data_IF_932883778520
#
_entry.id   IF_932883778520
#
_cell.length_a   1.000
_cell.length_b   1.000
_cell.length_c   1.000
_cell.angle_alpha   90.00
_cell.angle_beta   90.00
_cell.angle_gamma   90.00
#
_symmetry.space_group_name_H-M   'P 1'
#
loop_
_entity.id
_entity.type
_entity.pdbx_description
1 polymer ?
#
# COMPACT_ATOMS: atom_id res chain seq x y z
N UNK A 1 -13.38 26.78 5.38
CA UNK A 1 -13.08 26.25 6.24
C UNK A 1 -13.84 25.25 4.83
N UNK A 2 -13.02 24.26 4.19
CA UNK A 2 -13.45 23.44 3.52
C UNK A 2 -13.96 21.77 4.27
N UNK A 3 -15.51 21.14 3.77
CA UNK A 3 -15.28 20.07 4.60
C UNK A 3 -14.75 19.00 3.91
N UNK A 4 -15.21 17.72 4.22
CA UNK A 4 -14.80 16.11 4.08
C UNK A 4 -15.40 15.87 2.34
N UNK A 5 -14.16 16.17 1.71
CA UNK A 5 -14.09 16.41 -0.23
C UNK A 5 -14.92 15.01 -0.40
N UNK A 6 -15.53 14.66 -1.58
CA UNK A 6 -16.19 13.64 -2.21
C UNK A 6 -15.88 13.61 -3.42
N UNK A 7 -15.42 12.12 -3.52
CA UNK A 7 -15.08 12.03 -4.87
C UNK A 7 -15.95 11.88 -5.79
N UNK A 8 -16.43 12.76 -7.18
CA UNK A 8 -17.16 12.25 -8.62
C UNK A 8 -16.49 11.50 -9.56
N UNK A 9 -16.97 10.80 -9.94
CA UNK A 9 -16.11 10.04 -11.30
C UNK A 9 -16.39 10.93 -12.46
N UNK A 10 -14.79 11.17 -12.63
CA UNK A 10 -15.35 12.15 -14.12
C UNK A 10 -15.11 11.19 -15.20
N UNK A 11 -13.42 10.96 -15.86
CA UNK A 11 -13.40 10.41 -16.68
C UNK A 11 -14.22 8.94 -17.29
N UNK A 12 -14.39 8.17 -16.48
CA UNK A 12 -14.98 6.71 -16.62
C UNK A 12 -16.59 6.92 -16.55
N UNK A 13 -17.07 7.74 -15.73
CA UNK A 13 -18.76 8.16 -15.86
C UNK A 13 -18.81 8.62 -17.24
N UNK A 14 -18.06 9.62 -17.81
CA UNK A 14 -18.48 10.07 -19.21
C UNK A 14 -17.83 8.76 -20.16
N UNK A 15 -17.00 8.34 -19.84
CA UNK A 15 -17.21 7.05 -21.07
C UNK A 15 -15.37 7.39 -21.58
N UNK A 16 -14.69 8.54 -21.08
CA UNK A 16 -13.83 9.00 -22.09
C UNK A 16 -12.23 8.39 -20.88
N UNK A 17 -11.28 7.93 -21.41
CA UNK A 17 -9.44 7.78 -21.19
C UNK A 17 -9.59 9.12 -20.47
N UNK A 18 -8.63 9.15 -19.27
CA UNK A 18 -8.28 10.78 -18.56
C UNK A 18 -7.61 11.35 -19.30
N UNK A 19 -6.93 11.81 -20.10
CA UNK A 19 -6.33 12.62 -20.80
C UNK A 19 -7.25 13.50 -21.53
N UNK A 20 -8.21 12.68 -21.94
CA UNK A 20 -9.08 13.31 -22.63
C UNK A 20 -10.59 14.62 -22.20
N UNK A 21 -10.33 14.31 -20.49
CA UNK A 21 -11.44 14.85 -19.58
C UNK A 21 -11.11 16.59 -19.58
N UNK A 22 -9.36 16.82 -19.92
CA UNK A 22 -9.36 18.20 -19.94
C UNK A 22 -10.56 19.06 -21.14
N UNK A 23 -10.20 18.23 -22.43
CA UNK A 23 -11.17 18.77 -23.23
C UNK A 23 -12.79 19.15 -22.79
N UNK A 24 -13.12 18.45 -21.91
CA UNK A 24 -14.31 18.38 -21.90
C UNK A 24 -14.87 18.94 -20.61
N UNK A 25 -13.83 19.48 -19.53
CA UNK A 25 -14.09 20.12 -18.15
C UNK A 25 -14.87 21.31 -18.51
N UNK A 26 -15.49 22.06 -17.53
CA UNK A 26 -16.43 23.20 -17.34
C UNK A 26 -15.86 24.01 -16.14
N UNK A 27 -15.51 23.37 -15.05
CA UNK A 27 -15.36 23.81 -14.20
C UNK A 27 -13.48 23.94 -13.80
N UNK A 28 -12.71 24.27 -13.14
CA UNK A 28 -11.63 24.29 -13.00
C UNK A 28 -11.31 24.04 -11.58
N UNK A 29 -10.15 23.30 -11.25
CA UNK A 29 -10.03 23.48 -10.05
C UNK A 29 -9.87 24.45 -9.24
N UNK A 30 -9.64 24.76 -7.97
CA UNK A 30 -10.68 25.69 -7.00
C UNK A 30 -11.39 26.45 -6.92
N UNK A 31 -12.63 26.57 -8.12
CA UNK A 31 -13.41 26.83 -8.10
C UNK A 31 -14.72 26.84 -7.28
N UNK A 32 -15.55 27.34 -7.56
CA UNK A 32 -16.98 27.46 -6.75
C UNK A 32 -17.90 26.68 -7.29
N UNK A 33 -18.50 25.84 -6.71
CA UNK A 33 -19.50 25.52 -7.44
C UNK A 33 -20.71 25.16 -6.32
N UNK A 34 -22.08 25.06 -7.63
CA UNK A 34 -22.74 24.58 -6.55
C UNK A 34 -23.81 22.78 -6.75
N UNK A 35 -24.39 22.50 -6.09
CA UNK A 35 -25.11 21.25 -6.44
C UNK A 35 -25.96 21.00 -7.89
N UNK A 36 -25.71 20.36 -8.30
CA UNK A 36 -25.74 20.14 -10.27
C UNK A 36 -25.23 20.88 -11.14
N UNK A 37 -23.62 21.79 -10.71
CA UNK A 37 -22.88 22.35 -11.61
C UNK A 37 -22.19 21.08 -12.45
N UNK A 38 -22.36 21.57 -13.16
CA UNK A 38 -21.37 20.40 -14.66
C UNK A 38 -20.21 20.57 -14.54
N UNK A 39 -19.26 19.61 -14.04
CA UNK A 39 -17.84 19.51 -13.39
C UNK A 39 -17.23 19.48 -15.24
N UNK A 40 -17.81 18.19 -15.53
CA UNK A 40 -17.27 18.12 -17.31
C UNK A 40 -18.65 17.93 -17.85
N UNK A 41 -18.77 17.33 -19.22
CA UNK A 41 -19.76 17.03 -20.28
C UNK A 41 -19.46 16.36 -21.66
N UNK A 42 -19.66 15.45 -21.82
CA UNK A 42 -19.50 14.75 -23.63
C UNK A 42 -20.93 14.91 -24.01
N UNK A 43 -20.80 15.17 -25.40
CA UNK A 43 -22.00 14.97 -26.77
C UNK A 43 -23.00 15.91 -26.51
N UNK A 44 -23.60 16.03 -27.66
CA UNK A 44 -24.51 17.05 -28.53
C UNK A 44 -25.89 16.22 -27.84
N UNK A 45 -25.97 15.11 -27.82
CA UNK A 45 -27.55 14.84 -28.42
C UNK A 45 -27.81 13.85 -26.98
N UNK A 46 -26.37 12.89 -26.69
CA UNK A 46 -26.65 11.94 -25.83
C UNK A 46 -25.28 12.34 -24.57
N UNK A 47 -25.76 13.11 -23.97
CA UNK A 47 -24.56 14.08 -23.07
C UNK A 47 -24.85 13.46 -22.05
N UNK A 48 -23.36 12.84 -21.49
CA UNK A 48 -23.06 12.65 -19.99
C UNK A 48 -22.36 13.54 -19.49
N UNK A 49 -22.68 13.93 -18.11
CA UNK A 49 -22.36 14.81 -17.79
C UNK A 49 -21.48 14.61 -16.38
N UNK A 50 -20.18 14.84 -15.57
CA UNK A 50 -19.87 14.82 -14.08
C UNK A 50 -20.80 16.19 -13.18
N UNK A 51 -21.32 15.87 -12.43
CA UNK A 51 -22.24 16.88 -11.68
C UNK A 51 -21.59 16.95 -10.12
N UNK A 52 -21.46 18.29 -9.75
CA UNK A 52 -21.36 18.47 -8.50
C UNK A 52 -22.63 18.21 -7.36
N UNK A 53 -22.30 16.91 -6.65
CA UNK A 53 -23.18 16.81 -5.70
C UNK A 53 -23.91 17.48 -4.63
N UNK A 54 -23.24 18.58 -4.38
CA UNK A 54 -23.52 19.19 -3.06
C UNK A 54 -22.97 20.96 -3.78
N UNK A 55 -23.10 22.11 -2.79
CA UNK A 55 -22.42 23.03 -3.24
C UNK A 55 -21.22 22.73 -2.59
N UNK A 56 -20.16 23.60 -3.09
CA UNK A 56 -18.56 23.53 -2.49
C UNK A 56 -17.58 23.88 -3.83
N UNK A 57 -16.28 23.59 -3.37
CA UNK A 57 -15.44 23.81 -4.11
C UNK A 57 -14.66 22.76 -4.86
N UNK A 58 -14.37 22.45 -6.34
CA UNK A 58 -13.76 21.93 -6.61
C UNK A 58 -12.15 22.12 -6.44
N UNK A 59 -11.51 21.17 -5.33
CA UNK A 59 -10.50 21.12 -4.78
C UNK A 59 -9.05 20.22 -5.49
N UNK A 60 -9.74 19.19 -6.79
CA UNK A 60 -8.39 18.54 -6.75
C UNK A 60 -9.19 17.61 -7.99
N UNK A 61 -8.30 16.98 -9.19
CA UNK A 61 -8.57 16.55 -10.09
C UNK A 61 -7.08 15.48 -10.18
N UNK A 62 -7.68 14.25 -10.03
CA UNK A 62 -6.87 12.98 -10.06
C UNK A 62 -6.38 12.81 -11.59
N UNK A 63 -5.04 12.04 -11.46
CA UNK A 63 -4.55 11.78 -12.81
C UNK A 63 -5.90 10.59 -13.51
N UNK A 64 -6.06 10.10 -12.72
CA UNK A 64 -7.68 9.04 -12.95
C UNK A 64 -8.76 9.61 -13.93
N UNK A 65 -8.95 11.09 -13.73
CA UNK A 65 -9.83 11.82 -14.27
C UNK A 65 -11.17 11.73 -13.62
N UNK A 66 -11.25 11.80 -12.31
CA UNK A 66 -11.95 12.30 -11.08
C UNK A 66 -11.81 13.69 -10.19
N UNK A 67 -12.76 13.91 -9.89
CA UNK A 67 -12.75 15.25 -9.38
C UNK A 67 -13.31 15.23 -7.94
N UNK A 68 -12.44 16.36 -7.05
CA UNK A 68 -12.89 15.83 -5.47
C UNK A 68 -13.47 16.98 -5.84
N UNK A 69 -14.88 17.51 -5.15
CA UNK A 69 -15.49 18.58 -4.49
C UNK A 69 -15.63 18.67 -2.73
N UNK A 70 -15.26 19.45 -2.04
CA UNK A 70 -15.63 19.72 -0.78
C UNK A 70 -16.19 21.02 -0.40
N UNK A 71 -17.44 20.64 0.71
CA UNK A 71 -18.23 21.83 0.91
C UNK A 71 -17.68 23.43 1.16
N UNK A 72 -17.67 23.66 1.07
CA UNK A 72 -17.45 25.29 2.11
C UNK A 72 -17.18 25.22 3.69
N UNK A 73 -18.65 24.84 3.99
CA UNK A 73 -19.59 25.02 5.04
C UNK A 73 -18.73 23.31 5.68
N UNK A 74 -18.08 23.61 6.93
CA UNK A 74 -17.85 22.08 7.38
C UNK A 74 -16.12 22.01 8.04
N UNK A 75 -16.44 21.10 8.89
CA UNK A 75 -14.87 21.21 9.34
C UNK A 75 -14.75 19.42 8.32
N UNK A 76 -13.57 19.65 8.37
CA UNK A 76 -12.88 18.17 7.57
C UNK A 76 -11.65 17.90 9.12
N UNK A 77 -12.03 16.36 9.43
CA UNK A 77 -11.11 16.20 10.22
C UNK A 77 -10.03 14.60 9.74
N UNK A 78 -9.43 14.50 10.17
CA UNK A 78 -8.72 13.07 9.58
C UNK A 78 -8.19 12.89 10.74
N UNK A 79 -7.89 11.53 11.41
CA UNK A 79 -7.47 11.05 12.81
C UNK A 79 -5.82 10.81 11.91
N UNK A 80 -4.98 11.24 13.16
CA UNK A 80 -3.40 11.08 12.35
C UNK A 80 -3.40 9.33 12.74
N UNK A 81 -2.52 8.53 12.21
CA UNK A 81 -2.34 7.37 11.72
C UNK A 81 -1.15 7.17 12.98
N UNK A 82 -0.73 7.77 13.90
CA UNK A 82 0.43 7.46 14.66
C UNK A 82 0.15 8.42 16.15
N UNK A 83 0.26 8.54 16.98
CA UNK A 83 0.46 9.27 18.51
C UNK A 83 1.70 10.06 18.52
N UNK A 84 1.40 11.13 18.52
CA UNK A 84 2.70 11.90 18.25
C UNK A 84 2.64 13.36 18.38
N UNK A 85 3.91 14.26 18.32
CA UNK A 85 4.08 15.61 18.43
C UNK A 85 3.36 16.45 16.75
N UNK A 86 2.39 17.33 16.91
CA UNK A 86 2.36 18.23 15.78
C UNK A 86 3.74 19.15 15.50
N UNK A 87 3.99 18.59 14.57
CA UNK A 87 5.81 19.17 14.23
C UNK A 87 6.09 20.67 13.34
N UNK A 88 4.93 20.38 12.21
CA UNK A 88 4.36 21.60 11.48
C UNK A 88 2.75 21.45 11.07
N UNK A 89 1.78 22.94 10.93
CA UNK A 89 0.85 23.31 10.56
C UNK A 89 0.86 24.31 9.81
N UNK A 90 0.89 23.41 8.25
CA UNK A 90 0.36 24.80 7.02
C UNK A 90 -0.85 24.45 6.70
N UNK A 91 -1.35 25.26 5.80
CA UNK A 91 -2.66 25.46 4.93
C UNK A 91 -2.90 24.15 4.60
N UNK A 92 -2.50 23.32 4.03
CA UNK A 92 -2.41 22.47 3.42
C UNK A 92 -1.92 20.72 3.77
N UNK A 93 -1.37 21.20 4.85
CA UNK A 93 -0.64 19.69 5.33
C UNK A 93 -0.46 19.89 7.11
N UNK A 94 -0.39 18.85 7.67
CA UNK A 94 -0.12 18.92 9.25
C UNK A 94 0.92 17.70 9.15
N UNK A 95 2.42 17.55 10.04
CA UNK A 95 3.45 17.08 9.75
C UNK A 95 3.29 16.64 11.35
N UNK A 96 2.74 15.38 11.47
CA UNK A 96 3.07 14.59 13.19
C UNK A 96 4.60 13.76 13.00
N UNK A 97 5.04 14.05 14.11
CA UNK A 97 6.15 13.53 14.29
C UNK A 97 6.02 12.16 15.54
N UNK A 98 6.27 11.09 15.78
CA UNK A 98 6.67 10.47 16.89
C UNK A 98 7.26 9.31 16.89
N UNK A 99 7.32 8.14 17.92
CA UNK A 99 8.01 6.71 17.22
C UNK A 99 7.18 6.06 16.99
N UNK A 100 8.02 4.84 16.07
CA UNK A 100 7.17 3.84 15.23
C UNK A 100 8.36 2.95 15.16
N UNK A 101 7.85 1.45 15.01
CA UNK A 101 8.45 0.18 14.77
C UNK A 101 8.21 0.06 13.60
N UNK A 102 9.67 -0.07 12.73
CA UNK A 102 9.19 -0.29 11.49
C UNK A 102 9.88 -1.48 10.68
N UNK A 103 9.35 -2.16 10.10
CA UNK A 103 9.62 -3.30 9.20
C UNK A 103 9.85 -3.11 7.25
N UNK A 104 11.01 -2.86 7.24
CA UNK A 104 11.56 -2.89 5.62
C UNK A 104 10.87 -4.49 4.97
N UNK A 105 10.23 -3.87 3.45
CA UNK A 105 10.14 -5.12 2.46
C UNK A 105 11.13 -4.84 1.41
N UNK A 106 10.91 -5.71 0.31
CA UNK A 106 11.51 -5.71 -0.87
C UNK A 106 10.26 -4.55 -1.66
N UNK A 107 9.33 -5.08 -1.92
CA UNK A 107 8.53 -4.14 -2.70
C UNK A 107 7.13 -3.56 -1.86
N UNK A 108 6.41 -3.10 -2.20
CA UNK A 108 5.01 -2.58 -2.30
C UNK A 108 3.95 -2.31 -3.11
N UNK A 109 2.83 -2.99 -3.30
CA UNK A 109 1.57 -2.77 -4.76
C UNK A 109 0.31 -1.86 -3.80
N UNK A 110 0.15 -1.38 -4.74
CA UNK A 110 -0.97 -0.63 -4.28
C UNK A 110 -0.97 1.03 -3.87
N UNK A 111 -2.02 1.27 -3.44
CA UNK A 111 -1.47 2.48 -2.82
C UNK A 111 -1.15 2.35 -0.91
N UNK A 112 -1.03 3.79 -0.76
CA UNK A 112 -0.90 3.38 1.04
C UNK A 112 -2.18 2.84 1.57
N UNK A 113 -1.68 2.46 3.06
CA UNK A 113 -3.05 1.71 3.57
C UNK A 113 -2.83 2.22 5.21
N UNK A 114 -3.68 2.78 6.08
CA UNK A 114 -3.82 2.37 6.98
C UNK A 114 -4.68 1.38 8.12
N UNK A 115 -4.66 0.86 8.84
CA UNK A 115 -5.35 -0.20 9.69
C UNK A 115 -4.80 -0.46 10.84
N UNK A 116 -5.60 -1.49 11.98
CA UNK A 116 -5.04 -1.98 12.61
C UNK A 116 -4.30 -3.11 12.36
N UNK A 117 -3.25 -3.83 12.75
CA UNK A 117 -2.14 -4.90 12.47
C UNK A 117 -3.12 -6.22 13.29
N UNK A 118 -2.86 -7.22 12.19
CA UNK A 118 -3.57 -8.98 12.55
C UNK A 118 -2.98 -9.64 11.87
N UNK A 119 -2.17 -10.44 13.00
CA UNK A 119 -1.74 -12.08 12.27
C UNK A 119 -2.60 -12.48 11.79
N UNK A 120 -2.99 -12.88 10.71
CA UNK A 120 -3.60 -14.14 10.29
C UNK A 120 -3.46 -15.43 9.90
N UNK A 121 -2.08 -15.51 10.49
CA UNK A 121 -1.66 -16.97 10.71
C UNK A 121 -1.02 -17.64 11.68
N UNK A 122 -0.91 -19.21 12.26
CA UNK A 122 -0.49 -19.26 13.11
C UNK A 122 0.94 -19.04 13.53
N UNK A 123 1.28 -19.98 12.48
CA UNK A 123 3.16 -19.71 12.25
C UNK A 123 4.05 -19.08 10.86
N UNK A 124 5.11 -18.98 11.26
CA UNK A 124 5.52 -17.98 10.24
C UNK A 124 5.61 -18.89 8.60
N UNK A 125 5.42 -20.56 8.97
CA UNK A 125 5.63 -21.24 7.93
C UNK A 125 4.12 -21.39 7.10
N UNK A 126 2.81 -20.84 7.77
CA UNK A 126 1.70 -20.86 6.97
C UNK A 126 1.52 -19.99 5.71
N UNK A 127 0.79 -20.46 5.15
CA UNK A 127 0.47 -18.98 4.54
C UNK A 127 -1.13 -18.81 4.32
N UNK A 128 -1.37 -17.74 3.90
CA UNK A 128 -2.50 -16.80 4.58
C UNK A 128 -3.59 -17.49 3.20
N UNK A 129 -4.35 -18.64 3.90
CA UNK A 129 -5.19 -19.10 2.74
C UNK A 129 -6.85 -17.93 2.60
N UNK A 130 -6.99 -18.05 1.37
CA UNK A 130 -8.28 -17.33 1.21
C UNK A 130 -9.24 -17.38 2.17
N UNK A 131 -9.73 -18.78 2.64
CA UNK A 131 -10.58 -19.15 3.77
C UNK A 131 -10.59 -18.48 4.97
N UNK A 132 -9.06 -17.96 5.17
CA UNK A 132 -8.70 -17.38 6.70
C UNK A 132 -9.55 -15.45 6.51
N UNK A 133 -9.97 -15.27 5.61
CA UNK A 133 -9.95 -13.90 4.99
C UNK A 133 -11.82 -13.41 4.55
N UNK A 134 -12.10 -12.54 5.85
CA UNK A 134 -13.69 -12.23 5.91
C UNK A 134 -14.06 -11.22 5.64
N UNK A 135 -15.08 -10.57 6.32
CA UNK A 135 -15.80 -9.00 6.08
C UNK A 135 -15.19 -8.56 8.14
N UNK A 136 -15.25 -9.51 8.73
CA UNK A 136 -14.32 -9.38 10.25
C UNK A 136 -13.01 -8.36 10.24
N UNK A 137 -12.05 -8.48 8.87
CA UNK A 137 -10.91 -8.35 8.89
C UNK A 137 -10.80 -6.74 7.76
N UNK A 138 -12.07 -6.36 7.77
CA UNK A 138 -12.12 -4.84 7.23
C UNK A 138 -11.46 -3.95 8.27
N UNK A 139 -10.85 -2.88 7.36
CA UNK A 139 -9.85 -2.03 7.83
C UNK A 139 -8.67 -2.33 8.37
N UNK A 140 -8.28 -3.34 8.66
CA UNK A 140 -7.48 -4.06 9.13
C UNK A 140 -5.88 -4.26 8.28
N UNK A 141 -4.65 -4.70 8.56
CA UNK A 141 -3.61 -4.87 7.81
C UNK A 141 -3.30 -6.01 8.44
N UNK A 142 -3.56 -7.20 7.25
CA UNK A 142 -3.68 -8.65 7.78
C UNK A 142 -2.01 -8.95 7.20
N UNK A 143 -1.32 -9.18 8.49
CA UNK A 143 -0.11 -10.52 8.14
C UNK A 143 -0.10 -12.09 7.67
N UNK A 144 0.07 -12.20 6.80
CA UNK A 144 0.75 -13.42 6.29
C UNK A 144 1.85 -14.04 6.74
N UNK A 145 1.95 -15.83 6.64
CA UNK A 145 3.07 -16.14 6.90
C UNK A 145 4.21 -16.05 5.77
N UNK A 146 4.32 -17.47 5.11
CA UNK A 146 5.45 -17.91 3.74
C UNK A 146 5.15 -17.34 2.80
N UNK A 147 3.43 -17.14 2.59
CA UNK A 147 3.08 -16.53 1.38
C UNK A 147 1.66 -16.12 1.31
N UNK A 148 1.02 -14.96 0.09
CA UNK A 148 -0.19 -14.78 -0.29
C UNK A 148 -0.15 -14.48 -1.45
N UNK A 149 -1.60 -15.35 -2.17
CA UNK A 149 -1.64 -16.08 -3.84
C UNK A 149 -2.29 -14.77 -4.12
N UNK A 150 -2.64 -14.80 -5.09
CA UNK A 150 -3.60 -14.13 -5.75
C UNK A 150 -5.14 -13.88 -5.29
N UNK A 151 -5.42 -15.77 -4.98
CA UNK A 151 -6.85 -15.54 -5.00
C UNK A 151 -7.03 -14.99 -3.39
N UNK A 152 -6.33 -14.51 -2.60
CA UNK A 152 -6.47 -14.11 -1.18
C UNK A 152 -5.95 -12.48 -0.96
N UNK A 153 -5.16 -12.01 -2.22
CA UNK A 153 -5.33 -10.88 -2.44
C UNK A 153 -6.40 -10.38 -2.58
N UNK A 154 -7.07 -10.79 -3.79
CA UNK A 154 -8.36 -10.63 -4.33
C UNK A 154 -9.45 -10.59 -3.25
N UNK A 155 -9.25 -11.66 -2.51
CA UNK A 155 -10.61 -11.85 -1.33
C UNK A 155 -10.48 -10.67 -0.41
N UNK A 156 -8.65 -10.41 -0.07
CA UNK A 156 -8.72 -9.35 1.19
C UNK A 156 -9.46 -8.24 0.75
N UNK A 157 -9.12 -7.93 -0.66
CA UNK A 157 -9.62 -6.17 -0.92
C UNK A 157 -11.07 -6.47 -1.20
N UNK A 158 -11.81 -7.26 -1.78
CA UNK A 158 -13.33 -7.56 -1.56
C UNK A 158 -13.75 -7.54 -0.53
N UNK A 159 -13.04 -8.07 0.68
CA UNK A 159 -13.31 -7.76 2.09
C UNK A 159 -13.58 -7.01 2.76
N UNK A 160 -12.91 -5.86 2.11
CA UNK A 160 -12.50 -4.68 2.45
C UNK A 160 -11.34 -4.44 3.31
N UNK A 161 -10.52 -5.37 3.67
CA UNK A 161 -9.15 -5.70 3.66
C UNK A 161 -7.77 -3.87 3.58
N UNK A 162 -7.30 -3.31 4.50
CA UNK A 162 -6.84 -2.65 4.01
C UNK A 162 -5.32 -2.52 3.22
N UNK A 163 -4.85 -3.69 3.69
CA UNK A 163 -3.49 -3.85 3.65
C UNK A 163 -3.02 -5.97 3.69
N UNK A 164 -2.39 -6.01 2.89
CA UNK A 164 -1.41 -7.44 2.95
C UNK A 164 -0.27 -7.41 3.37
N UNK A 165 0.16 -8.21 4.38
CA UNK A 165 1.90 -7.82 4.71
C UNK A 165 2.15 -9.67 4.28
N UNK A 166 3.20 -10.42 3.74
CA UNK A 166 4.16 -11.21 3.30
C UNK A 166 5.32 -11.65 3.53
N UNK A 167 5.47 -12.79 3.56
CA UNK A 167 6.69 -13.11 3.31
C UNK A 167 7.39 -13.03 2.09
N UNK A 168 6.38 -14.10 1.20
CA UNK A 168 6.85 -13.92 -0.16
C UNK A 168 5.42 -13.75 -1.10
N UNK A 169 5.38 -13.18 -1.87
CA UNK A 169 3.96 -13.17 -2.93
C UNK A 169 4.40 -13.27 -4.42
N UNK A 170 3.83 -14.38 -5.09
CA UNK A 170 4.24 -14.96 -6.12
C UNK A 170 4.10 -13.91 -7.22
N UNK A 171 5.10 -13.57 -8.32
CA UNK A 171 5.16 -12.83 -9.01
C UNK A 171 3.89 -12.88 -10.27
N UNK A 172 3.60 -14.01 -10.47
CA UNK A 172 2.29 -14.21 -11.47
C UNK A 172 0.99 -14.21 -10.76
N UNK A 173 1.24 -13.86 -9.40
CA UNK A 173 -0.21 -13.37 -8.66
C UNK A 173 0.15 -11.96 -9.03
N UNK A 174 0.82 -11.51 -8.36
CA UNK A 174 0.92 -9.59 -8.86
C UNK A 174 0.87 -9.66 -9.83
N UNK A 175 0.94 -10.36 -11.50
CA UNK A 175 0.92 -9.74 -12.67
C UNK A 175 -0.94 -9.96 -12.72
N UNK A 176 -1.48 -10.98 -12.09
CA UNK A 176 -2.79 -11.18 -12.26
C UNK A 176 -3.60 -10.10 -11.49
N UNK A 177 -2.88 -9.36 -10.05
CA UNK A 177 -3.67 -8.74 -9.42
C UNK A 177 -3.81 -6.71 -9.92
N UNK A 178 -2.24 -6.63 -10.80
CA UNK A 178 -2.19 -5.47 -10.99
C UNK A 178 -1.49 -5.34 -12.34
N UNK A 179 -1.56 -6.15 -13.06
CA UNK A 179 -1.19 -6.49 -14.49
C UNK A 179 0.01 -6.20 -15.06
N UNK A 180 0.10 -6.28 -16.02
CA UNK A 180 2.06 -6.89 -16.47
C UNK A 180 3.03 -6.00 -16.31
N UNK A 181 2.70 -5.04 -15.79
CA UNK A 181 3.60 -3.52 -16.12
C UNK A 181 4.10 -3.31 -14.48
N UNK A 182 3.74 -4.72 -13.62
CA UNK A 182 4.19 -4.69 -12.50
C UNK A 182 5.16 -5.16 -12.62
N UNK A 183 6.25 -4.40 -11.57
CA UNK A 183 8.05 -4.73 -11.61
C UNK A 183 8.48 -5.14 -10.09
N UNK A 184 9.54 -5.23 -10.20
CA UNK A 184 10.23 -5.35 -8.94
C UNK A 184 10.42 -4.36 -7.47
N UNK A 185 10.16 -3.14 -8.28
CA UNK A 185 10.11 -1.52 -7.20
C UNK A 185 8.74 -1.58 -6.72
N UNK A 186 8.14 -2.74 -7.06
CA UNK A 186 6.80 -2.31 -6.58
C UNK A 186 5.29 -1.16 -7.75
N UNK A 187 4.24 -1.19 -7.16
CA UNK A 187 3.69 -0.52 -7.95
C UNK A 187 2.91 0.47 -7.35
N UNK A 188 3.21 1.81 -6.97
CA UNK A 188 2.46 2.96 -6.13
C UNK A 188 1.14 3.03 -7.04
N UNK A 189 0.13 2.82 -6.66
CA UNK A 189 -1.24 3.31 -7.16
C UNK A 189 -2.13 4.13 -6.29
N UNK A 190 -2.51 5.41 -6.95
CA UNK A 190 -3.48 5.64 -6.03
C UNK A 190 -5.18 5.66 -6.52
N UNK A 191 -5.56 4.42 -7.21
CA UNK A 191 -6.62 3.76 -7.60
C UNK A 191 -7.20 2.74 -6.40
N UNK A 192 -8.40 2.15 -6.68
CA UNK A 192 -8.99 1.24 -5.63
C UNK A 192 -8.25 -0.16 -6.06
N UNK A 193 -7.14 -0.12 -5.90
CA UNK A 193 -6.50 -1.88 -5.75
C UNK A 193 -6.16 -2.10 -4.19
N UNK A 194 -5.91 -3.84 -3.99
CA UNK A 194 -4.96 -4.42 -3.44
C UNK A 194 -4.14 -3.37 -2.68
N UNK A 195 -3.69 -3.52 -1.48
CA UNK A 195 -2.46 -2.91 -0.89
C UNK A 195 -1.17 -4.14 -0.57
N UNK A 196 -0.64 -4.82 -0.52
CA UNK A 196 0.45 -5.69 -0.37
C UNK A 196 1.65 -5.21 -0.43
N UNK A 197 2.48 -5.91 0.86
CA UNK A 197 3.57 -5.23 1.39
C UNK A 197 4.14 -6.57 1.06
N UNK A 198 5.03 -7.08 0.09
CA UNK A 198 5.85 -7.90 0.14
C UNK A 198 7.59 -7.83 1.04
N UNK A 199 7.78 -8.64 2.25
CA UNK A 199 8.69 -8.45 2.41
C UNK A 199 10.00 -9.32 2.69
N UNK A 200 9.72 -10.08 1.71
CA UNK A 200 11.43 -11.13 1.73
C UNK A 200 11.09 -11.11 0.13
N UNK A 201 10.25 -11.39 -0.86
CA UNK A 201 10.88 -11.74 -1.73
C UNK A 201 9.47 -12.11 -2.87
N UNK A 202 9.92 -12.55 -4.08
CA UNK A 202 8.80 -12.94 -4.68
C UNK A 202 8.90 -14.98 -4.76
N UNK A 203 7.70 -15.17 -4.78
CA UNK A 203 7.17 -16.81 -4.59
C UNK A 203 6.75 -17.11 -2.65
N UNK A 204 7.79 -18.40 -2.25
CA UNK A 204 7.52 -18.38 -0.85
C UNK A 204 8.82 -18.48 0.13
N UNK A 205 8.35 -17.10 0.87
CA UNK A 205 9.17 -16.97 1.92
C UNK A 205 9.10 -17.02 3.23
N UNK A 206 9.20 -17.75 4.14
CA UNK A 206 8.53 -17.75 5.47
C UNK A 206 9.25 -16.62 6.16
N UNK A 207 8.48 -16.16 6.85
CA UNK A 207 8.89 -14.90 7.63
C UNK A 207 10.23 -15.16 8.85
N UNK A 208 10.95 -14.93 9.26
CA UNK A 208 12.03 -14.74 10.51
C UNK A 208 11.17 -15.10 11.64
N UNK A 209 11.46 -15.93 12.12
CA UNK A 209 10.32 -15.86 13.56
C UNK A 209 10.99 -15.17 14.53
N UNK A 210 11.55 -13.88 14.76
CA UNK A 210 11.42 -12.86 15.25
C UNK A 210 10.51 -12.03 15.10
N UNK A 211 10.84 -12.00 13.68
CA UNK A 211 9.87 -11.32 12.94
C UNK A 211 8.02 -11.30 13.16
N UNK A 212 7.94 -12.50 12.62
CA UNK A 212 6.54 -13.20 12.73
C UNK A 212 5.79 -13.00 14.86
N UNK A 213 7.02 -12.89 15.81
CA UNK A 213 6.67 -12.74 17.15
C UNK A 213 6.88 -11.62 17.57
N UNK A 214 7.39 -10.76 17.08
CA UNK A 214 7.47 -9.37 16.79
C UNK A 214 6.02 -8.86 16.79
N UNK A 215 5.05 -9.46 15.47
CA UNK A 215 4.60 -8.88 14.60
C UNK A 215 2.96 -9.00 15.54
N UNK A 216 3.12 -10.26 16.03
CA UNK A 216 1.83 -10.90 17.06
C UNK A 216 2.21 -10.14 18.23
N UNK A 217 2.88 -10.01 18.67
CA UNK A 217 3.04 -8.73 19.72
C UNK A 217 2.67 -7.71 19.24
N UNK A 218 2.63 -7.11 18.41
CA UNK A 218 1.60 -6.23 18.04
C UNK A 218 0.78 -5.87 17.58
N UNK A 219 0.27 -7.01 17.33
CA UNK A 219 -1.78 -7.34 16.72
C UNK A 219 -2.44 -6.59 17.64
N UNK A 220 -3.45 -5.86 16.78
CA UNK A 220 -4.35 -4.75 17.48
C UNK A 220 -3.73 -3.62 17.65
N UNK A 221 -2.32 -2.92 17.32
CA UNK A 221 -1.92 -1.89 17.33
C UNK A 221 -2.32 -1.28 15.99
N UNK A 222 -2.23 -0.25 16.02
CA UNK A 222 -2.44 1.06 14.43
C UNK A 222 -1.19 0.94 13.73
N UNK A 223 -1.30 0.50 12.63
CA UNK A 223 0.18 0.69 11.07
C UNK A 223 -0.61 0.87 10.17
N UNK A 224 0.51 1.28 9.31
CA UNK A 224 0.64 1.74 8.03
C UNK A 224 1.29 1.00 6.99
N UNK A 225 1.16 1.11 6.04
CA UNK A 225 1.60 0.47 5.17
C UNK A 225 2.02 1.68 4.14
N UNK A 226 3.30 2.19 3.67
CA UNK A 226 3.96 2.85 2.55
C UNK A 226 4.78 2.16 1.72
N UNK A 227 3.97 2.35 0.56
CA UNK A 227 3.87 1.29 -0.56
C UNK A 227 5.67 1.93 -1.70
N UNK A 228 5.78 3.00 -1.64
CA UNK A 228 6.79 3.65 -2.33
C UNK A 228 7.97 3.21 -1.55
N UNK A 229 8.38 3.45 -0.13
CA UNK A 229 9.31 2.79 0.50
C UNK A 229 9.33 0.78 0.95
N UNK A 230 8.23 0.54 0.47
CA UNK A 230 8.27 -0.48 0.97
C UNK A 230 7.92 -1.00 2.35
N UNK A 231 7.60 0.04 3.46
CA UNK A 231 7.69 -0.43 4.96
C UNK A 231 6.44 -0.55 5.19
N UNK A 232 6.25 -1.46 6.27
CA UNK A 232 5.16 -1.86 7.36
C UNK A 232 5.46 -0.91 8.42
N UNK A 233 4.90 0.46 8.91
CA UNK A 233 4.87 1.24 10.42
C UNK A 233 3.91 0.68 11.62
N UNK A 234 4.05 0.59 12.29
CA UNK A 234 3.63 -0.08 13.71
C UNK A 234 3.30 0.76 14.73
N UNK A 235 2.64 1.83 14.79
CA UNK A 235 2.24 2.37 15.89
C UNK A 235 1.79 2.44 17.34
N UNK A 236 3.26 1.39 18.34
CA UNK A 236 2.20 1.00 19.07
C UNK A 236 3.06 1.62 20.54
N UNK A 237 2.48 1.02 21.46
CA UNK A 237 3.39 2.32 22.46
C UNK A 237 4.30 2.00 22.64
N UNK A 238 5.51 2.97 23.63
CA UNK A 238 6.65 2.83 23.97
C UNK A 238 6.87 1.38 24.68
N UNK A 239 5.62 0.56 25.60
CA UNK A 239 6.56 -0.27 26.46
C UNK A 239 6.24 -1.76 25.86
N UNK A 240 5.32 -1.60 24.82
CA UNK A 240 5.74 -2.83 24.08
C UNK A 240 7.11 -3.37 23.78
N UNK A 241 7.57 -4.63 24.65
CA UNK A 241 8.70 -5.12 23.89
C UNK A 241 9.27 -5.63 22.52
N UNK A 242 9.27 -4.36 21.92
CA UNK A 242 9.63 -4.77 20.17
C UNK A 242 11.30 -5.20 20.46
N UNK A 243 11.61 -6.77 19.75
CA UNK A 243 13.17 -6.80 20.19
C UNK A 243 13.96 -5.57 19.45
N UNK A 244 15.30 -5.77 20.63
CA UNK A 244 16.15 -4.98 20.37
C UNK A 244 16.10 -4.02 19.15
N UNK A 245 15.73 -2.84 19.31
CA UNK A 245 16.19 -1.90 17.99
C UNK A 245 17.53 -2.10 17.43
N UNK A 246 18.70 -2.47 18.28
CA UNK A 246 19.90 -2.51 17.61
C UNK A 246 19.98 -4.15 17.16
N UNK A 247 19.36 -4.61 17.29
CA UNK A 247 19.84 -5.81 16.13
C UNK A 247 19.22 -6.01 14.53
N UNK A 248 20.59 -6.10 14.33
CA UNK A 248 20.32 -5.81 12.47
C UNK A 248 19.76 -7.21 12.46
N UNK A 249 18.37 -6.74 11.74
CA UNK A 249 17.84 -8.02 11.11
C UNK A 249 18.27 -8.59 10.28
N UNK A 250 19.11 -9.71 9.89
CA UNK A 250 19.68 -10.59 9.62
C UNK A 250 19.31 -10.96 7.86
N UNK A 251 20.37 -10.94 7.45
CA UNK A 251 20.28 -11.71 6.51
C UNK A 251 21.60 -12.82 6.75
N UNK A 252 20.15 -13.59 6.40
CA UNK A 252 21.38 -14.80 6.55
C UNK A 252 21.33 -14.99 5.07
N UNK A 253 21.69 -14.27 4.08
CA UNK A 253 22.05 -14.93 3.14
C UNK A 253 22.92 -15.84 2.68
N UNK A 254 24.25 -16.26 4.08
CA UNK A 254 25.22 -17.51 3.95
C UNK A 254 24.40 -18.83 4.40
N UNK A 255 23.07 -18.59 5.00
CA UNK A 255 22.28 -19.44 5.49
C UNK A 255 21.73 -20.32 4.02
N UNK A 256 21.66 -19.89 2.99
CA UNK A 256 20.21 -20.02 1.87
C UNK A 256 21.72 -20.12 0.46
N UNK A 257 22.96 -20.38 1.05
CA UNK A 257 23.50 -21.48 -0.16
C UNK A 257 24.06 -20.46 -1.18
N UNK A 258 24.68 -19.79 -0.78
CA UNK A 258 25.55 -18.62 -2.10
C UNK A 258 25.03 -16.94 -2.98
N UNK A 259 23.96 -16.82 -2.13
CA UNK A 259 23.59 -15.35 -1.98
C UNK A 259 24.41 -14.47 -1.23
N UNK A 260 25.14 -13.50 -1.68
CA UNK A 260 25.71 -12.39 -0.98
C UNK A 260 25.13 -12.04 -0.05
N UNK A 261 25.53 -11.85 1.44
CA UNK A 261 25.04 -11.23 2.21
C UNK A 261 24.65 -9.35 2.06
N UNK A 262 23.69 -9.10 2.57
CA UNK A 262 23.94 -7.59 2.02
C UNK A 262 24.86 -7.32 3.17
N UNK A 263 24.82 -5.61 3.00
CA UNK A 263 25.72 -4.62 3.52
C UNK A 263 24.96 -4.27 4.85
N UNK A 264 25.66 -3.89 6.16
CA UNK A 264 25.28 -3.52 7.23
C UNK A 264 25.42 -1.89 6.57
N UNK A 265 23.56 -1.99 6.77
CA UNK A 265 23.14 -0.47 6.08
C UNK A 265 22.16 -0.19 5.31
N UNK A 266 21.59 -1.41 5.00
CA UNK A 266 20.85 -1.62 4.11
C UNK A 266 20.77 -1.56 2.68
N UNK A 267 21.71 -2.16 1.85
CA UNK A 267 22.35 -2.16 0.61
C UNK A 267 22.10 -3.51 -0.13
N UNK A 268 21.12 -3.33 -0.99
CA UNK A 268 21.48 -4.75 -1.64
C UNK A 268 22.34 -5.28 -2.63
N UNK A 269 23.21 -5.89 -2.56
CA UNK A 269 24.26 -6.10 -3.00
C UNK A 269 24.32 -6.51 -4.66
N UNK A 270 22.90 -5.59 -5.36
CA UNK A 270 22.44 -6.41 -6.71
C UNK A 270 21.17 -5.75 -7.48
N UNK A 271 20.59 -5.58 -8.46
CA UNK A 271 19.47 -5.47 -8.66
C UNK A 271 19.02 -6.52 -8.61
N UNK A 272 17.70 -6.26 -8.35
CA UNK A 272 16.30 -6.63 -7.77
C UNK A 272 15.67 -6.43 -9.52
N UNK A 273 15.53 -7.60 -9.97
CA UNK A 273 14.47 -7.61 -11.01
C UNK A 273 13.24 -8.61 -10.66
N UNK A 274 12.10 -8.10 -11.36
CA UNK A 274 10.45 -8.74 -10.97
C UNK A 274 10.98 -10.48 -12.21
N UNK A 275 10.60 -11.17 -11.39
CA UNK A 275 11.14 -12.74 -12.89
C UNK A 275 9.79 -12.16 -13.84
N UNK A 276 10.77 -12.81 -14.98
CA UNK A 276 9.94 -12.37 -16.27
C UNK A 276 9.17 -13.87 -16.95
N UNK A 277 9.29 -14.81 -15.96
CA UNK A 277 8.61 -15.86 -15.98
C UNK A 277 7.37 -16.01 -15.05
N UNK A 278 5.88 -16.52 -15.68
CA UNK A 278 4.74 -16.07 -14.46
C UNK A 278 4.85 -17.31 -13.10
N UNK A 279 5.74 -17.95 -13.34
CA UNK A 279 5.53 -18.69 -12.39
C UNK A 279 7.29 -18.81 -11.00
N UNK A 280 8.15 -17.78 -11.51
CA UNK A 280 9.16 -17.86 -11.27
C UNK A 280 9.34 -17.83 -9.48
N UNK A 281 9.63 -18.61 -8.77
CA UNK A 281 10.21 -17.60 -7.75
C UNK A 281 11.55 -17.33 -7.05
N UNK A 282 12.18 -16.97 -8.05
CA UNK A 282 13.97 -16.20 -8.16
C UNK A 282 13.54 -14.64 -8.86
N UNK A 283 14.49 -14.04 -8.19
CA UNK A 283 15.39 -12.78 -8.35
C UNK A 283 16.21 -12.70 -8.93
N UNK A 284 16.58 -12.08 -10.14
CA UNK A 284 17.71 -11.69 -10.90
C UNK A 284 18.49 -10.55 -9.76
N UNK A 285 19.76 -11.01 -9.25
CA UNK A 285 20.51 -9.75 -8.69
C UNK A 285 21.31 -9.45 -9.18
N UNK A 286 21.38 -9.69 -10.25
CA UNK A 286 22.86 -9.04 -11.61
C UNK A 286 23.88 -10.04 -11.43
N UNK A 287 23.78 -10.80 -10.83
CA UNK A 287 24.83 -11.89 -10.04
C UNK A 287 24.60 -13.34 -10.97
N UNK A 288 23.30 -13.10 -10.91
CA UNK A 288 22.20 -14.63 -11.45
C UNK A 288 20.74 -14.45 -10.36
N UNK A 289 20.79 -15.80 -11.15
CA UNK A 289 19.03 -15.85 -10.59
C UNK A 289 19.41 -16.49 -9.43
N UNK A 290 18.20 -15.85 -7.98
CA UNK A 290 18.67 -16.78 -6.59
C UNK A 290 16.83 -16.73 -6.05
N UNK A 291 16.85 -17.82 -5.54
CA UNK A 291 15.29 -18.02 -5.23
C UNK A 291 14.73 -16.75 -4.54
N UNK A 292 13.88 -16.75 -4.38
CA UNK A 292 12.97 -15.91 -3.68
C UNK A 292 13.16 -15.33 -2.14
N UNK A 293 12.97 -17.05 -1.57
CA UNK A 293 13.12 -17.54 0.05
C UNK A 293 14.58 -16.97 0.23
N UNK A 294 15.13 -16.45 -0.71
CA UNK A 294 16.62 -16.34 0.23
C UNK A 294 17.16 -14.87 0.39
N UNK A 295 16.52 -14.55 -0.38
CA UNK A 295 16.57 -12.21 -0.36
C UNK A 295 15.57 -11.71 0.74
N UNK A 296 16.66 -11.62 1.49
CA UNK A 296 15.82 -10.56 2.94
C UNK A 296 16.36 -9.43 2.08
N UNK A 297 15.80 -8.52 2.28
CA UNK A 297 15.67 -7.00 2.42
C UNK A 297 16.52 -6.38 3.76
N UNK A 298 17.30 -5.56 4.08
CA UNK A 298 17.75 -5.10 5.27
C UNK A 298 17.21 -3.98 4.84
N UNK A 299 16.44 -3.10 5.67
CA UNK A 299 16.40 -1.96 6.26
C UNK A 299 16.47 -1.71 7.63
N UNK A 300 17.64 -1.37 8.05
CA UNK A 300 17.99 -0.23 9.35
C UNK A 300 16.61 0.64 9.36
N UNK A 301 16.04 0.76 10.56
CA UNK A 301 15.47 2.04 10.90
C UNK A 301 16.19 3.11 11.42
N UNK A 302 16.62 4.06 11.07
CA UNK A 302 17.46 5.30 11.48
C UNK A 302 16.33 6.26 11.97
#
# INVERSE_FOLDING_TARGET
MLGSPRRVSGARALGLIPPDLDRVMRVAVGAEVTRGTVLARTGRRLARAAIAPFDGRAIHRTASGDFFVAPVTGRWSVRSAMDGNVARSDDGAVTVEGDTWALGGIAGYGPDAIGDLYVGVDTPLDELAPSRIDVRLRDRIVVGGTRVAAEAITRAHACGVSGLVAGGVPAGGLRVVYGDDVGARGLSAADDRPTVLCLLGFGSAPLPLPVHLGLVALSGSRAAIHTASARLLVFAPADVPVGDADTPELLLASDFGGVRPFESGGSFAGVIRFPSEIDADAIDTGDGFVPAANVLPIDAPR
#
